data_IF_107684777580
#
_entry.id   IF_107684777580
#
_cell.length_a   1.000
_cell.length_b   1.000
_cell.length_c   1.000
_cell.angle_alpha   90.00
_cell.angle_beta   90.00
_cell.angle_gamma   90.00
#
_symmetry.space_group_name_H-M   'P 1'
#
loop_
_entity.id
_entity.type
_entity.pdbx_description
1 polymer ?
#
# COMPACT_ATOMS: atom_id res chain seq x y z
N UNK A 1 -3.66 -12.40 13.69
CA UNK A 1 -3.45 -12.66 12.26
C UNK A 1 -4.00 -11.44 11.19
N UNK A 2 -3.72 -10.77 10.09
CA UNK A 2 -4.33 -9.01 9.38
C UNK A 2 -3.86 -10.40 8.21
N UNK A 3 -5.74 -10.16 7.23
CA UNK A 3 -5.71 -10.45 5.95
C UNK A 3 -6.21 -9.06 5.40
N UNK A 4 -5.98 -8.65 4.36
CA UNK A 4 -6.04 -7.85 3.72
C UNK A 4 -7.22 -8.00 2.44
N UNK A 5 -8.04 -7.48 2.14
CA UNK A 5 -8.84 -8.31 0.99
C UNK A 5 -9.19 -7.25 0.03
N UNK A 6 -8.47 -7.56 -1.73
CA UNK A 6 -8.57 -6.27 -2.17
C UNK A 6 -9.04 -7.24 -3.59
N UNK A 7 -9.57 -6.27 -4.76
CA UNK A 7 -10.02 -6.60 -5.99
C UNK A 7 -9.79 -5.67 -7.30
N UNK A 8 -9.25 -6.19 -8.04
CA UNK A 8 -8.87 -5.60 -9.67
C UNK A 8 -9.40 -5.95 -10.36
N UNK A 9 -9.20 -5.58 -11.62
CA UNK A 9 -9.40 -6.70 -12.94
C UNK A 9 -8.29 -6.11 -13.81
N UNK A 10 -7.29 -7.19 -13.87
CA UNK A 10 -6.08 -6.86 -14.85
C UNK A 10 -5.73 -8.47 -15.94
N UNK A 11 -5.58 -8.08 -17.52
CA UNK A 11 -5.46 -9.24 -17.90
C UNK A 11 -4.35 -10.64 -17.42
N UNK A 12 -3.34 -10.13 -16.11
CA UNK A 12 -1.80 -10.76 -15.88
C UNK A 12 -2.46 -11.13 -14.70
N UNK A 13 -1.62 -11.91 -14.63
CA UNK A 13 -1.69 -12.81 -12.52
C UNK A 13 -1.60 -11.49 -11.84
N UNK A 14 -2.08 -11.76 -10.51
CA UNK A 14 -2.04 -11.08 -9.74
C UNK A 14 -1.38 -11.71 -8.49
N UNK A 15 -0.19 -11.04 -8.48
CA UNK A 15 1.38 -11.67 -7.61
C UNK A 15 1.91 -10.46 -6.41
N UNK A 16 2.90 -10.94 -5.94
CA UNK A 16 3.06 -9.60 -4.86
C UNK A 16 4.49 -8.93 -5.43
N UNK A 17 4.86 -8.70 -6.63
CA UNK A 17 6.04 -8.19 -7.35
C UNK A 17 5.97 -7.26 -8.15
N UNK A 18 4.83 -6.37 -8.44
CA UNK A 18 5.29 -5.81 -9.13
C UNK A 18 5.20 -3.92 -8.81
N UNK A 19 5.20 -2.53 -9.28
CA UNK A 19 5.89 -1.75 -8.49
C UNK A 19 4.74 -0.74 -7.72
N UNK A 20 4.13 -0.97 -7.40
CA UNK A 20 2.39 -0.32 -7.20
C UNK A 20 2.61 -1.17 -5.61
N UNK A 21 3.22 -2.21 -5.11
CA UNK A 21 3.14 -2.83 -4.23
C UNK A 21 3.64 -2.87 -2.85
N UNK A 22 5.04 -2.12 -2.87
CA UNK A 22 5.84 -1.38 -1.19
C UNK A 22 4.36 -1.01 -0.51
N UNK A 23 3.77 0.04 -1.42
CA UNK A 23 2.41 0.62 -0.49
C UNK A 23 1.70 -0.50 0.10
N UNK A 24 1.06 -1.41 -0.36
CA UNK A 24 0.61 -3.11 0.29
C UNK A 24 1.46 -3.04 1.30
N UNK A 25 2.52 -3.59 1.33
CA UNK A 25 3.52 -4.36 2.13
C UNK A 25 3.66 -3.45 2.95
N UNK A 26 3.67 -2.22 3.11
CA UNK A 26 3.88 -0.97 3.86
C UNK A 26 2.28 -1.29 4.96
N UNK A 27 1.52 -0.49 4.27
CA UNK A 27 -0.14 -1.05 4.85
C UNK A 27 -0.47 -2.26 5.59
N UNK A 28 -0.15 -3.42 5.14
CA UNK A 28 0.15 -4.14 6.22
C UNK A 28 0.65 -5.06 7.24
N UNK A 29 2.04 -3.72 7.32
CA UNK A 29 2.87 -3.63 8.18
C UNK A 29 2.53 -2.88 9.76
N UNK A 30 2.24 -1.67 8.84
CA UNK A 30 1.13 -0.76 9.61
C UNK A 30 0.35 -1.65 10.53
N UNK A 31 -0.75 -2.37 9.59
CA UNK A 31 -1.79 -3.36 10.56
C UNK A 31 -1.26 -3.65 11.73
N UNK A 32 -0.10 -4.43 11.35
CA UNK A 32 0.63 -5.31 12.23
C UNK A 32 0.87 -4.69 13.15
N UNK A 33 1.35 -3.83 13.34
CA UNK A 33 2.27 -3.02 14.20
C UNK A 33 0.83 -2.08 15.06
N UNK A 34 0.15 -1.49 14.13
CA UNK A 34 -1.17 -0.91 15.10
C UNK A 34 -1.71 -2.29 15.83
N UNK A 35 -1.87 -3.05 15.39
CA UNK A 35 -2.83 -4.36 16.51
C UNK A 35 -1.60 -4.78 17.24
N UNK A 36 -0.06 -5.11 16.96
CA UNK A 36 0.58 -5.29 18.41
C UNK A 36 0.61 -3.91 19.45
N UNK A 37 0.72 -2.72 19.06
CA UNK A 37 0.49 -1.49 19.75
C UNK A 37 -0.54 -1.85 20.64
N UNK A 38 -1.76 -2.23 20.29
CA UNK A 38 -3.12 -2.28 21.28
C UNK A 38 -2.65 -3.45 21.85
N UNK A 39 -1.96 -4.77 22.30
CA UNK A 39 -1.71 -5.25 23.01
C UNK A 39 -1.91 -6.96 22.25
N UNK A 40 -2.57 -6.81 21.12
CA UNK A 40 -3.04 -7.93 20.59
C UNK A 40 -1.60 -9.13 20.04
N UNK A 41 -2.24 -10.83 20.03
CA UNK A 41 -0.76 -11.24 19.31
C UNK A 41 -0.90 -11.33 17.74
N UNK A 42 -0.32 -11.05 16.78
CA UNK A 42 -0.19 -10.93 16.03
C UNK A 42 0.91 -11.55 15.05
N UNK A 43 0.40 -12.51 14.14
CA UNK A 43 1.56 -13.42 13.22
C UNK A 43 2.03 -12.28 12.34
N UNK A 44 3.34 -12.72 12.09
CA UNK A 44 4.31 -11.81 11.25
C UNK A 44 3.60 -12.02 9.62
N UNK A 45 3.49 -13.53 9.60
CA UNK A 45 2.32 -13.77 8.37
C UNK A 45 1.36 -13.05 8.16
N UNK A 46 1.04 -12.25 7.50
CA UNK A 46 -0.68 -11.64 6.84
C UNK A 46 -0.55 -11.96 5.47
N UNK A 47 -2.09 -11.93 5.20
CA UNK A 47 -2.58 -12.78 3.78
C UNK A 47 -3.34 -11.54 3.21
N UNK A 48 -3.00 -11.32 1.82
CA UNK A 48 -3.80 -10.68 0.96
C UNK A 48 -4.50 -11.87 -0.07
N UNK A 49 -5.91 -11.60 0.05
CA UNK A 49 -6.98 -12.56 -0.55
C UNK A 49 -7.16 -11.11 -1.77
N UNK A 50 -7.13 -11.40 -3.14
CA UNK A 50 -6.94 -11.08 -4.26
C UNK A 50 -7.82 -11.60 -5.06
N UNK A 51 -9.45 -10.67 -5.51
CA UNK A 51 -9.57 -11.53 -6.15
C UNK A 51 -9.57 -9.80 -8.16
N UNK A 52 -8.93 -11.49 -8.60
CA UNK A 52 -9.49 -10.70 -10.22
C UNK A 52 -10.41 -11.02 -11.28
N UNK A 53 -11.20 -9.69 -11.43
CA UNK A 53 -12.14 -9.67 -12.67
C UNK A 53 -11.59 -10.08 -13.94
N UNK A 54 -12.72 -11.13 -13.98
CA UNK A 54 -12.26 -11.86 -15.66
C UNK A 54 -13.24 -10.85 -16.87
N UNK A 55 -12.00 -10.72 -17.56
CA UNK A 55 -12.20 -9.83 -18.64
C UNK A 55 -12.77 -10.65 -20.11
N UNK A 56 -12.71 -11.90 -20.24
CA UNK A 56 -12.05 -12.73 -21.30
C UNK A 56 -13.69 -13.33 -21.10
N UNK A 57 -15.05 -12.92 -20.33
CA UNK A 57 -16.29 -13.28 -20.55
C UNK A 57 -16.76 -12.92 -21.63
N UNK A 58 -17.58 -13.96 -22.68
CA UNK A 58 -18.21 -13.57 -23.80
C UNK A 58 -19.31 -12.38 -23.90
N UNK A 59 -19.59 -12.36 -22.18
CA UNK A 59 -20.63 -11.27 -21.99
C UNK A 59 -20.77 -10.88 -20.67
N UNK A 60 -21.53 -10.04 -20.54
CA UNK A 60 -21.26 -8.97 -18.80
C UNK A 60 -22.47 -10.08 -18.27
N UNK A 61 -23.63 -10.25 -18.70
CA UNK A 61 -24.95 -11.06 -17.99
C UNK A 61 -24.92 -10.53 -17.27
N UNK A 62 -25.07 -9.59 -16.72
CA UNK A 62 -25.06 -8.99 -15.03
C UNK A 62 -24.09 -9.41 -13.71
N UNK A 63 -23.05 -10.11 -14.95
CA UNK A 63 -22.34 -11.33 -13.71
C UNK A 63 -21.23 -10.92 -13.43
N UNK A 64 -20.25 -10.69 -12.81
CA UNK A 64 -18.85 -10.22 -12.67
C UNK A 64 -18.53 -11.90 -12.13
N UNK A 65 -17.48 -12.50 -12.56
CA UNK A 65 -16.44 -13.28 -12.45
C UNK A 65 -14.68 -13.00 -11.78
N UNK A 66 -14.81 -14.19 -10.64
CA UNK A 66 -13.44 -13.64 -10.32
C UNK A 66 -12.20 -14.87 -10.13
N UNK A 67 -11.44 -14.45 -10.22
CA UNK A 67 -10.22 -15.80 -10.11
C UNK A 67 -9.69 -15.09 -8.45
N UNK A 68 -9.89 -16.29 -7.67
CA UNK A 68 -9.08 -15.77 -6.09
C UNK A 68 -7.80 -15.83 -5.69
N UNK A 69 -7.37 -15.66 -5.13
CA UNK A 69 -5.62 -15.24 -4.93
C UNK A 69 -5.52 -15.40 -3.64
N UNK A 70 -4.92 -16.69 -2.67
CA UNK A 70 -4.07 -16.20 -1.57
C UNK A 70 -3.15 -16.14 -1.61
N UNK A 71 -2.36 -14.50 -0.91
CA UNK A 71 -0.70 -14.28 -1.28
C UNK A 71 -0.25 -14.25 0.00
N UNK A 72 0.51 -15.00 0.79
CA UNK A 72 1.13 -14.57 1.77
C UNK A 72 1.82 -13.50 1.96
N UNK A 73 2.26 -12.86 2.57
CA UNK A 73 3.51 -11.73 3.26
C UNK A 73 4.13 -11.96 4.06
N UNK A 74 5.27 -11.83 4.63
CA UNK A 74 5.98 -11.69 6.43
C UNK A 74 6.28 -10.44 6.30
N UNK A 75 5.31 -9.71 7.38
CA UNK A 75 5.57 -7.96 7.21
C UNK A 75 6.55 -7.49 8.75
N UNK A 76 7.59 -6.85 7.77
CA UNK A 76 8.46 -6.09 9.32
C UNK A 76 8.37 -4.67 8.97
N UNK A 77 7.53 -4.49 10.66
CA UNK A 77 7.40 -3.21 11.14
C UNK A 77 8.58 -2.03 11.71
N UNK A 78 9.69 -2.82 11.76
CA UNK A 78 10.63 -1.96 12.69
C UNK A 78 10.98 -0.30 12.05
N UNK A 79 11.06 -0.35 11.04
CA UNK A 79 10.80 0.64 10.32
C UNK A 79 9.77 2.08 10.52
N UNK A 80 8.54 1.46 11.67
CA UNK A 80 7.88 2.36 11.46
C UNK A 80 8.27 3.40 12.63
N UNK A 81 8.33 3.35 14.10
CA UNK A 81 8.33 3.85 14.86
C UNK A 81 9.38 5.42 14.25
N UNK A 82 10.38 4.68 14.32
CA UNK A 82 11.47 5.37 13.81
C UNK A 82 10.74 6.75 12.57
N UNK A 83 10.21 6.26 12.02
CA UNK A 83 9.52 7.05 10.29
C UNK A 83 8.60 8.09 11.10
N UNK A 84 7.71 7.59 12.13
CA UNK A 84 6.58 8.26 13.13
C UNK A 84 7.27 9.28 13.44
N UNK A 85 8.31 8.91 14.25
CA UNK A 85 9.14 10.02 15.19
C UNK A 85 9.65 11.38 14.13
N UNK A 86 10.26 11.07 13.15
CA UNK A 86 10.88 12.02 11.60
C UNK A 86 9.74 12.72 11.36
N UNK A 87 8.36 12.23 11.32
CA UNK A 87 7.35 12.49 10.60
C UNK A 87 6.67 13.35 11.73
N UNK A 88 6.89 13.41 13.08
CA UNK A 88 6.72 14.16 13.77
C UNK A 88 7.38 15.44 14.20
N UNK A 89 8.32 15.07 13.66
CA UNK A 89 9.43 16.42 13.47
C UNK A 89 9.27 17.69 12.72
N UNK A 90 9.06 16.80 11.57
CA UNK A 90 9.00 17.50 10.43
C UNK A 90 8.12 18.31 10.79
N UNK A 91 6.64 18.25 10.86
CA UNK A 91 5.24 18.36 11.00
C UNK A 91 5.36 19.33 11.97
N UNK A 92 6.38 19.55 13.23
CA UNK A 92 6.21 20.30 14.32
C UNK A 92 7.09 21.58 14.28
N UNK A 93 7.92 21.44 13.29
CA UNK A 93 8.70 22.21 12.83
C UNK A 93 7.99 23.60 12.01
N UNK A 94 8.74 25.48 12.13
CA UNK A 94 7.88 26.05 11.33
C UNK A 94 8.19 26.25 9.96
N UNK A 95 9.35 25.67 9.58
CA UNK A 95 10.05 25.59 8.11
C UNK A 95 9.64 24.68 7.62
N UNK A 96 9.74 25.16 6.61
CA UNK A 96 9.11 24.36 5.57
C UNK A 96 10.32 23.64 4.75
N UNK A 97 10.29 21.85 4.65
CA UNK A 97 11.11 20.96 4.41
C UNK A 97 11.83 21.38 2.65
N UNK A 98 12.39 21.21 2.26
CA UNK A 98 13.78 21.41 1.11
C UNK A 98 12.47 20.32 0.20
N UNK A 99 12.31 21.18 -1.26
CA UNK A 99 12.06 20.12 -2.33
C UNK A 99 12.67 19.17 -3.05
N UNK A 100 12.30 18.27 -3.13
CA UNK A 100 13.25 16.69 -3.48
C UNK A 100 12.74 17.02 -5.30
N UNK A 101 14.06 17.09 -5.39
CA UNK A 101 14.30 16.85 -7.05
C UNK A 101 13.45 15.94 -8.05
N UNK A 102 13.04 15.05 -7.75
CA UNK A 102 12.14 13.69 -7.56
C UNK A 102 10.92 13.63 -7.42
N UNK A 103 10.43 15.06 -6.77
CA UNK A 103 9.15 14.99 -6.12
C UNK A 103 7.98 15.74 -7.01
N UNK A 104 7.45 14.81 -8.41
CA UNK A 104 6.65 15.11 -9.16
C UNK A 104 5.35 16.52 -8.58
N UNK A 105 5.16 16.51 -7.45
CA UNK A 105 4.61 18.02 -7.29
C UNK A 105 5.17 18.67 -6.80
N UNK A 106 6.62 18.85 -5.95
CA UNK A 106 7.14 19.93 -5.92
C UNK A 106 8.16 20.44 -7.96
N UNK A 107 7.94 19.59 -8.73
CA UNK A 107 8.22 20.19 -9.78
C UNK A 107 7.14 20.59 -10.57
N UNK A 108 5.17 20.15 -9.89
CA UNK A 108 4.73 20.90 -10.62
C UNK A 108 4.82 22.32 -10.04
N UNK A 109 4.74 22.60 -9.06
CA UNK A 109 4.57 23.84 -8.23
C UNK A 109 6.02 24.48 -8.82
N UNK A 110 7.09 24.12 -8.98
CA UNK A 110 7.80 25.15 -9.47
C UNK A 110 7.81 25.60 -10.85
N UNK A 111 7.26 24.60 -11.63
CA UNK A 111 6.52 25.07 -13.34
C UNK A 111 5.63 25.86 -13.00
N UNK A 112 4.84 26.05 -12.39
CA UNK A 112 3.44 26.70 -12.21
C UNK A 112 4.39 28.48 -11.84
N UNK A 113 4.83 28.20 -11.10
CA UNK A 113 5.45 29.68 -10.09
C UNK A 113 6.69 30.26 -11.44
N UNK A 114 6.99 29.85 -12.21
CA UNK A 114 8.30 30.27 -12.99
C UNK A 114 7.97 30.32 -14.30
N UNK A 115 6.54 30.19 -14.58
CA UNK A 115 5.54 30.50 -15.92
C UNK A 115 5.04 31.74 -16.13
#
# INVERSE_FOLDING_TARGET
>A
MVVDYKATSKNEEVNLDAEWQDGYKRQMEVYQWLLRQNGFKVSDTGYFVYANGKRDREAFDGKLEFDIKLIPYEGKADWIEKTLMNMKKCLDTNEIPKASPTCEYCTYINKVNNA
#
